data_IF_582009808262
#
_entry.id   IF_582009808262
#
_cell.length_a   1.000
_cell.length_b   1.000
_cell.length_c   1.000
_cell.angle_alpha   90.00
_cell.angle_beta   90.00
_cell.angle_gamma   90.00
#
_symmetry.space_group_name_H-M   'P 1'
#
loop_
_entity.id
_entity.type
_entity.pdbx_description
1 polymer ?
2 non-polymer ?
3 non-polymer ?
4 non-polymer ?
5 water ?
#
# COMPACT_ATOMS: atom_id res chain seq x y z
N UNK A 3 5.22 5.45 -20.07
CA UNK A 3 5.25 5.57 -18.61
C UNK A 3 4.71 4.31 -17.92
N UNK A 4 5.16 4.07 -16.69
CA UNK A 4 4.77 2.87 -15.97
C UNK A 4 3.30 2.93 -15.61
N UNK A 5 2.60 1.79 -15.79
CA UNK A 5 1.16 1.67 -15.55
C UNK A 5 0.94 1.12 -14.14
N UNK A 6 0.21 1.87 -13.28
CA UNK A 6 -0.07 1.48 -11.90
C UNK A 6 -1.53 1.04 -11.79
N UNK A 7 -1.76 -0.12 -11.18
CA UNK A 7 -3.12 -0.55 -10.89
C UNK A 7 -3.28 -0.89 -9.41
N UNK A 8 -4.43 -0.54 -8.85
CA UNK A 8 -4.79 -0.87 -7.47
C UNK A 8 -5.96 -1.85 -7.54
N UNK A 9 -5.85 -3.00 -6.86
CA UNK A 9 -6.88 -4.07 -6.91
C UNK A 9 -7.39 -4.28 -5.51
N UNK A 10 -8.70 -4.08 -5.30
CA UNK A 10 -9.31 -4.37 -3.99
C UNK A 10 -9.92 -5.75 -4.05
N UNK A 11 -9.62 -6.56 -3.03
CA UNK A 11 -10.03 -7.98 -3.04
C UNK A 11 -10.83 -8.20 -1.76
N UNK A 12 -12.09 -8.55 -1.92
CA UNK A 12 -13.00 -8.74 -0.79
C UNK A 12 -13.57 -7.43 -0.29
N UNK A 13 -14.32 -7.51 0.80
CA UNK A 13 -15.09 -6.34 1.22
C UNK A 13 -14.22 -5.17 1.69
N UNK A 14 -13.32 -5.41 2.64
CA UNK A 14 -12.44 -4.32 3.09
C UNK A 14 -11.58 -3.74 1.97
N UNK A 15 -11.02 -4.60 1.13
CA UNK A 15 -10.27 -4.11 -0.04
C UNK A 15 -11.10 -3.24 -0.97
N UNK A 16 -12.32 -3.68 -1.31
CA UNK A 16 -13.20 -2.84 -2.16
C UNK A 16 -13.67 -1.58 -1.47
N UNK A 17 -13.79 -1.62 -0.13
CA UNK A 17 -14.05 -0.41 0.62
C UNK A 17 -12.92 0.59 0.39
N UNK A 18 -11.70 0.12 0.51
CA UNK A 18 -10.54 1.01 0.36
C UNK A 18 -10.47 1.56 -1.06
N UNK A 19 -10.80 0.73 -2.07
CA UNK A 19 -10.81 1.21 -3.45
C UNK A 19 -11.89 2.26 -3.63
N UNK A 20 -13.09 2.01 -3.12
CA UNK A 20 -14.15 3.03 -3.20
C UNK A 20 -13.71 4.35 -2.55
N UNK A 21 -13.13 4.29 -1.34
CA UNK A 21 -12.78 5.54 -0.66
C UNK A 21 -11.64 6.26 -1.39
N UNK A 22 -10.70 5.52 -2.01
CA UNK A 22 -9.63 6.15 -2.79
C UNK A 22 -10.17 6.83 -4.06
N UNK A 23 -11.07 6.16 -4.78
CA UNK A 23 -11.72 6.80 -5.93
C UNK A 23 -12.45 8.07 -5.52
N UNK A 24 -13.21 8.02 -4.43
CA UNK A 24 -13.86 9.20 -3.88
C UNK A 24 -12.83 10.32 -3.70
N UNK A 25 -11.73 9.98 -3.02
CA UNK A 25 -10.68 10.96 -2.75
C UNK A 25 -10.12 11.53 -4.04
N UNK A 26 -9.94 10.71 -5.08
CA UNK A 26 -9.53 11.15 -6.40
C UNK A 26 -8.07 10.84 -6.68
N UNK A 27 -7.82 9.87 -7.56
CA UNK A 27 -6.49 9.54 -8.08
C UNK A 27 -6.58 9.37 -9.58
N UNK A 28 -5.81 10.16 -10.32
CA UNK A 28 -6.14 10.39 -11.73
C UNK A 28 -5.38 9.51 -12.72
N UNK A 29 -4.23 8.93 -12.36
CA UNK A 29 -3.46 8.11 -13.29
C UNK A 29 -3.25 6.66 -12.82
N UNK A 30 -4.17 6.16 -12.02
CA UNK A 30 -4.14 4.79 -11.53
C UNK A 30 -5.43 4.14 -11.98
N UNK A 31 -5.36 2.88 -12.41
CA UNK A 31 -6.56 2.11 -12.74
C UNK A 31 -6.96 1.32 -11.50
N UNK A 32 -8.25 1.24 -11.24
CA UNK A 32 -8.75 0.48 -10.09
C UNK A 32 -9.48 -0.77 -10.58
N UNK A 33 -9.32 -1.86 -9.85
CA UNK A 33 -10.01 -3.11 -10.16
C UNK A 33 -10.64 -3.58 -8.88
N UNK A 34 -11.90 -4.02 -8.97
CA UNK A 34 -12.62 -4.47 -7.77
C UNK A 34 -12.89 -5.94 -7.96
N UNK A 35 -12.38 -6.77 -7.04
CA UNK A 35 -12.60 -8.20 -7.11
C UNK A 35 -13.40 -8.63 -5.87
N UNK A 36 -14.47 -9.42 -6.07
CA UNK A 36 -15.21 -9.86 -4.88
C UNK A 36 -16.07 -11.06 -5.27
N UNK A 37 -16.40 -11.91 -4.29
CA UNK A 37 -17.47 -12.92 -4.45
C UNK A 37 -18.83 -12.30 -4.32
N UNK A 38 -18.93 -11.32 -3.43
CA UNK A 38 -20.17 -10.68 -3.00
C UNK A 38 -20.68 -9.80 -4.14
N UNK A 39 -21.63 -10.27 -4.91
CA UNK A 39 -22.12 -9.44 -6.01
C UNK A 39 -22.88 -8.20 -5.58
N UNK A 40 -23.49 -8.23 -4.38
CA UNK A 40 -24.18 -7.04 -3.88
C UNK A 40 -23.21 -5.89 -3.61
N UNK A 41 -22.12 -6.19 -2.92
CA UNK A 41 -21.09 -5.18 -2.74
C UNK A 41 -20.46 -4.78 -4.07
N UNK A 42 -20.19 -5.75 -4.94
CA UNK A 42 -19.50 -5.43 -6.19
C UNK A 42 -20.34 -4.49 -7.06
N UNK A 43 -21.67 -4.66 -7.05
CA UNK A 43 -22.55 -3.75 -7.79
C UNK A 43 -22.42 -2.30 -7.33
N UNK A 44 -22.00 -2.06 -6.10
CA UNK A 44 -21.85 -0.70 -5.57
C UNK A 44 -20.43 -0.16 -5.71
N UNK A 45 -19.52 -0.94 -6.28
CA UNK A 45 -18.16 -0.48 -6.40
C UNK A 45 -18.07 0.68 -7.38
N UNK A 46 -17.19 1.61 -7.08
CA UNK A 46 -16.91 2.70 -8.00
C UNK A 46 -15.83 2.36 -9.02
N UNK A 47 -15.22 1.17 -8.97
CA UNK A 47 -14.15 0.81 -9.89
C UNK A 47 -14.62 0.63 -11.32
N UNK A 48 -13.75 1.03 -12.26
CA UNK A 48 -14.06 0.91 -13.69
C UNK A 48 -14.03 -0.54 -14.14
N UNK A 49 -13.27 -1.37 -13.46
CA UNK A 49 -13.13 -2.77 -13.82
C UNK A 49 -13.58 -3.58 -12.62
N UNK A 50 -14.61 -4.39 -12.79
CA UNK A 50 -15.10 -5.22 -11.70
C UNK A 50 -15.03 -6.67 -12.09
N UNK A 51 -14.64 -7.53 -11.16
CA UNK A 51 -14.60 -8.95 -11.45
C UNK A 51 -15.35 -9.66 -10.34
N UNK A 52 -16.45 -10.33 -10.69
CA UNK A 52 -17.14 -11.15 -9.71
C UNK A 52 -16.50 -12.52 -9.78
N UNK A 53 -15.93 -13.01 -8.69
CA UNK A 53 -15.28 -14.31 -8.73
C UNK A 53 -16.15 -15.33 -8.00
N UNK A 54 -16.05 -16.62 -8.37
CA UNK A 54 -16.75 -17.66 -7.62
C UNK A 54 -18.28 -17.70 -7.67
N UNK A 55 -18.91 -17.21 -8.73
CA UNK A 55 -20.38 -17.18 -8.72
C UNK A 55 -20.95 -18.59 -8.66
N UNK A 56 -20.24 -19.54 -9.24
CA UNK A 56 -20.72 -20.93 -9.15
C UNK A 56 -20.57 -21.47 -7.74
N UNK A 57 -19.59 -20.99 -7.01
CA UNK A 57 -19.34 -21.54 -5.69
C UNK A 57 -20.29 -20.94 -4.68
N UNK A 58 -20.54 -19.63 -4.80
CA UNK A 58 -21.26 -18.92 -3.77
C UNK A 58 -22.62 -18.43 -4.19
N UNK A 59 -22.96 -18.56 -5.47
CA UNK A 59 -24.21 -18.03 -6.00
C UNK A 59 -24.37 -16.54 -5.78
N UNK A 60 -23.25 -15.77 -5.82
CA UNK A 60 -23.30 -14.32 -5.74
C UNK A 60 -23.11 -13.75 -4.34
N UNK A 61 -23.10 -14.64 -3.34
CA UNK A 61 -22.80 -14.31 -1.96
C UNK A 61 -21.29 -14.24 -1.74
N UNK A 62 -20.92 -13.69 -0.58
CA UNK A 62 -19.56 -13.77 -0.12
C UNK A 62 -19.18 -15.21 0.24
N UNK A 63 -17.95 -15.32 0.75
CA UNK A 63 -17.32 -16.59 1.08
C UNK A 63 -17.71 -17.09 2.46
N UNK A 64 -18.55 -16.35 3.18
CA UNK A 64 -18.91 -16.79 4.53
C UNK A 64 -17.75 -17.10 5.47
N UNK A 65 -16.66 -16.34 5.39
CA UNK A 65 -15.55 -16.51 6.33
C UNK A 65 -14.72 -17.74 6.05
N UNK A 66 -14.94 -18.43 4.93
CA UNK A 66 -14.19 -19.63 4.56
C UNK A 66 -13.10 -19.25 3.55
N UNK A 67 -11.83 -19.13 3.97
CA UNK A 67 -10.77 -18.69 3.03
C UNK A 67 -10.53 -19.69 1.91
N UNK A 68 -10.88 -20.97 2.11
CA UNK A 68 -10.72 -21.90 1.00
C UNK A 68 -11.66 -21.57 -0.16
N UNK A 69 -12.85 -21.05 0.12
CA UNK A 69 -13.77 -20.62 -0.94
C UNK A 69 -13.23 -19.39 -1.64
N UNK A 70 -12.69 -18.44 -0.89
CA UNK A 70 -12.06 -17.33 -1.55
C UNK A 70 -10.97 -17.76 -2.50
N UNK A 71 -10.13 -18.69 -2.05
CA UNK A 71 -9.01 -19.16 -2.87
C UNK A 71 -9.48 -19.86 -4.13
N UNK A 72 -10.44 -20.76 -3.99
CA UNK A 72 -10.98 -21.43 -5.17
C UNK A 72 -11.66 -20.47 -6.11
N UNK A 73 -12.43 -19.51 -5.58
CA UNK A 73 -13.12 -18.56 -6.46
C UNK A 73 -12.13 -17.80 -7.31
N UNK A 74 -10.99 -17.38 -6.73
CA UNK A 74 -9.98 -16.66 -7.51
C UNK A 74 -9.32 -17.59 -8.53
N UNK A 75 -9.00 -18.83 -8.14
CA UNK A 75 -8.34 -19.74 -9.06
C UNK A 75 -9.22 -20.01 -10.25
N UNK A 76 -10.52 -20.15 -10.02
CA UNK A 76 -11.42 -20.44 -11.12
C UNK A 76 -11.64 -19.23 -12.02
N UNK A 77 -11.35 -18.02 -11.56
CA UNK A 77 -11.46 -16.82 -12.39
C UNK A 77 -10.11 -16.29 -12.81
N UNK A 78 -9.11 -17.16 -12.85
CA UNK A 78 -7.76 -16.74 -13.18
C UNK A 78 -7.67 -15.98 -14.51
N UNK A 79 -8.39 -16.43 -15.54
CA UNK A 79 -8.21 -15.76 -16.82
C UNK A 79 -8.81 -14.37 -16.79
N UNK A 80 -9.93 -14.18 -16.07
CA UNK A 80 -10.50 -12.85 -15.99
C UNK A 80 -9.57 -11.91 -15.21
N UNK A 81 -8.92 -12.45 -14.18
CA UNK A 81 -7.99 -11.63 -13.38
C UNK A 81 -6.77 -11.27 -14.22
N UNK A 82 -6.22 -12.24 -14.95
CA UNK A 82 -5.10 -11.96 -15.86
C UNK A 82 -5.45 -10.85 -16.85
N UNK A 83 -6.61 -10.98 -17.50
CA UNK A 83 -7.02 -10.00 -18.49
C UNK A 83 -7.13 -8.61 -17.89
N UNK A 84 -7.63 -8.51 -16.64
CA UNK A 84 -7.77 -7.18 -16.04
C UNK A 84 -6.42 -6.57 -15.64
N UNK A 85 -5.44 -7.41 -15.32
CA UNK A 85 -4.11 -6.96 -14.90
C UNK A 85 -3.23 -6.62 -16.09
N UNK A 86 -3.45 -7.30 -17.21
CA UNK A 86 -2.49 -7.30 -18.31
C UNK A 86 -2.07 -5.89 -18.67
N UNK A 87 -0.75 -5.68 -18.81
CA UNK A 87 -0.21 -4.37 -19.09
C UNK A 87 0.29 -3.60 -17.87
N UNK A 88 -0.19 -3.92 -16.67
CA UNK A 88 0.33 -3.19 -15.49
C UNK A 88 1.81 -3.42 -15.25
N UNK A 89 2.52 -2.34 -14.91
CA UNK A 89 3.91 -2.50 -14.49
C UNK A 89 3.97 -2.68 -12.99
N UNK A 90 3.00 -2.09 -12.27
CA UNK A 90 2.97 -2.25 -10.81
C UNK A 90 1.52 -2.47 -10.38
N UNK A 91 1.31 -3.43 -9.49
CA UNK A 91 0.01 -3.73 -8.92
C UNK A 91 0.08 -3.61 -7.40
N UNK A 92 -0.82 -2.82 -6.80
CA UNK A 92 -1.07 -2.86 -5.35
C UNK A 92 -2.35 -3.67 -5.11
N UNK A 93 -2.25 -4.72 -4.27
CA UNK A 93 -3.41 -5.58 -3.91
C UNK A 93 -3.76 -5.24 -2.47
N UNK A 94 -4.98 -4.73 -2.23
CA UNK A 94 -5.36 -4.39 -0.88
C UNK A 94 -6.55 -5.25 -0.47
N UNK A 95 -6.51 -5.70 0.77
CA UNK A 95 -7.52 -6.63 1.21
C UNK A 95 -7.48 -6.63 2.72
N UNK A 96 -8.61 -6.98 3.33
CA UNK A 96 -8.67 -7.16 4.77
C UNK A 96 -8.51 -8.65 5.06
N UNK A 97 -7.53 -9.00 5.89
CA UNK A 97 -7.31 -10.41 6.16
C UNK A 97 -8.24 -10.86 7.29
N UNK A 98 -8.65 -12.12 7.24
CA UNK A 98 -9.43 -12.73 8.33
C UNK A 98 -10.79 -13.28 7.91
N UNK A 99 -11.37 -12.76 6.82
CA UNK A 99 -12.62 -13.26 6.22
C UNK A 99 -12.31 -14.31 5.19
N UNK A 100 -13.27 -14.54 4.31
CA UNK A 100 -13.11 -15.67 3.39
C UNK A 100 -12.55 -15.23 2.06
N UNK A 101 -13.03 -14.11 1.52
CA UNK A 101 -12.56 -13.70 0.19
C UNK A 101 -11.17 -13.04 0.19
N UNK A 102 -11.00 -11.99 0.96
CA UNK A 102 -9.65 -11.42 1.07
C UNK A 102 -8.64 -12.45 1.46
N UNK A 103 -8.86 -13.19 2.57
CA UNK A 103 -7.86 -14.11 3.04
C UNK A 103 -7.42 -15.06 1.95
N UNK A 104 -8.40 -15.64 1.22
CA UNK A 104 -8.13 -16.71 0.29
C UNK A 104 -7.82 -16.21 -1.11
N UNK A 105 -8.51 -15.18 -1.58
CA UNK A 105 -8.34 -14.71 -2.96
C UNK A 105 -7.21 -13.70 -3.10
N UNK A 106 -6.92 -12.89 -2.09
CA UNK A 106 -5.87 -11.89 -2.31
C UNK A 106 -4.50 -12.50 -2.64
N UNK A 107 -4.03 -13.56 -1.96
CA UNK A 107 -2.76 -14.16 -2.39
C UNK A 107 -2.77 -14.75 -3.79
N UNK A 108 -3.92 -15.25 -4.26
CA UNK A 108 -4.01 -15.75 -5.64
C UNK A 108 -3.91 -14.60 -6.64
N UNK A 109 -4.63 -13.53 -6.37
CA UNK A 109 -4.51 -12.33 -7.20
C UNK A 109 -3.07 -11.84 -7.23
N UNK A 110 -2.44 -11.75 -6.06
CA UNK A 110 -1.04 -11.28 -6.04
C UNK A 110 -0.14 -12.21 -6.82
N UNK A 111 -0.36 -13.52 -6.70
CA UNK A 111 0.50 -14.44 -7.47
C UNK A 111 0.33 -14.21 -8.97
N UNK A 112 -0.92 -14.04 -9.40
CA UNK A 112 -1.21 -13.83 -10.82
C UNK A 112 -0.52 -12.56 -11.31
N UNK A 113 -0.61 -11.49 -10.50
CA UNK A 113 0.02 -10.23 -10.92
C UNK A 113 1.53 -10.41 -11.11
N UNK A 114 2.21 -11.05 -10.13
CA UNK A 114 3.65 -11.24 -10.24
C UNK A 114 3.97 -12.11 -11.46
N UNK A 115 3.16 -13.17 -11.70
CA UNK A 115 3.35 -13.93 -12.97
C UNK A 115 3.04 -13.09 -14.21
N UNK A 116 2.14 -12.14 -14.15
CA UNK A 116 1.89 -11.30 -15.32
C UNK A 116 3.00 -10.26 -15.53
N UNK A 117 4.04 -10.27 -14.68
CA UNK A 117 5.20 -9.36 -14.79
C UNK A 117 5.18 -8.11 -13.91
N UNK A 118 4.11 -7.88 -13.15
CA UNK A 118 3.96 -6.63 -12.44
C UNK A 118 4.75 -6.68 -11.14
N UNK A 119 5.37 -5.55 -10.77
CA UNK A 119 5.89 -5.43 -9.43
C UNK A 119 4.69 -5.39 -8.50
N UNK A 120 4.63 -6.30 -7.52
CA UNK A 120 3.36 -6.58 -6.81
C UNK A 120 3.51 -6.24 -5.33
N UNK A 121 2.73 -5.27 -4.84
CA UNK A 121 2.80 -4.85 -3.43
C UNK A 121 1.46 -5.16 -2.77
N UNK A 122 1.46 -5.81 -1.61
CA UNK A 122 0.23 -6.05 -0.88
C UNK A 122 0.14 -5.03 0.25
N UNK A 123 -1.07 -4.50 0.49
CA UNK A 123 -1.31 -3.65 1.66
C UNK A 123 -2.56 -4.25 2.30
N UNK A 124 -2.40 -4.91 3.46
CA UNK A 124 -3.49 -5.70 4.03
C UNK A 124 -3.59 -5.34 5.50
N UNK A 125 -4.80 -5.56 6.04
CA UNK A 125 -5.09 -5.34 7.46
C UNK A 125 -5.14 -6.68 8.17
N UNK A 126 -4.80 -6.66 9.50
CA UNK A 126 -5.18 -7.76 10.37
C UNK A 126 -6.40 -7.35 11.17
N UNK A 127 -7.24 -8.30 11.56
CA UNK A 127 -8.48 -7.93 12.25
C UNK A 127 -8.26 -7.38 13.66
N UNK A 128 -9.30 -6.68 14.14
CA UNK A 128 -9.28 -6.21 15.53
C UNK A 128 -9.24 -7.39 16.50
N UNK A 129 -8.58 -7.21 17.68
CA UNK A 129 -8.63 -8.31 18.64
C UNK A 129 -10.06 -8.63 19.05
N UNK A 130 -10.97 -7.64 19.06
CA UNK A 130 -12.33 -7.93 19.47
C UNK A 130 -13.07 -8.85 18.49
N UNK A 131 -12.49 -9.13 17.32
CA UNK A 131 -13.08 -10.10 16.39
C UNK A 131 -12.72 -11.53 16.73
N UNK A 132 -11.82 -11.72 17.70
CA UNK A 132 -11.57 -13.02 18.27
C UNK A 132 -10.42 -13.78 17.63
N UNK A 133 -10.05 -14.87 18.31
CA UNK A 133 -8.80 -15.54 18.01
C UNK A 133 -8.88 -16.33 16.71
N UNK A 134 -10.05 -16.89 16.38
CA UNK A 134 -10.16 -17.62 15.12
C UNK A 134 -9.97 -16.68 13.91
N UNK A 135 -10.59 -15.49 13.93
CA UNK A 135 -10.37 -14.53 12.87
C UNK A 135 -8.88 -14.16 12.78
N UNK A 136 -8.22 -14.02 13.95
CA UNK A 136 -6.83 -13.60 13.95
C UNK A 136 -5.94 -14.68 13.38
N UNK A 137 -6.26 -15.95 13.68
CA UNK A 137 -5.48 -17.06 13.17
C UNK A 137 -5.69 -17.25 11.68
N UNK A 138 -6.93 -17.08 11.22
CA UNK A 138 -7.21 -17.13 9.79
C UNK A 138 -6.45 -16.02 9.10
N UNK A 139 -6.46 -14.84 9.72
CA UNK A 139 -5.78 -13.70 9.11
C UNK A 139 -4.30 -13.93 8.97
N UNK A 140 -3.68 -14.49 10.04
CA UNK A 140 -2.25 -14.75 10.02
C UNK A 140 -1.86 -15.66 8.89
N UNK A 141 -2.67 -16.70 8.65
CA UNK A 141 -2.42 -17.59 7.52
C UNK A 141 -2.56 -16.85 6.20
N UNK A 142 -3.50 -15.91 6.08
CA UNK A 142 -3.55 -15.11 4.87
C UNK A 142 -2.33 -14.19 4.72
N UNK A 143 -1.87 -13.59 5.84
CA UNK A 143 -0.67 -12.76 5.75
C UNK A 143 0.49 -13.58 5.25
N UNK A 144 0.70 -14.77 5.84
CA UNK A 144 1.79 -15.64 5.40
C UNK A 144 1.68 -15.96 3.92
N UNK A 145 0.48 -16.28 3.46
CA UNK A 145 0.26 -16.59 2.05
C UNK A 145 0.53 -15.36 1.18
N UNK A 146 0.08 -14.19 1.63
CA UNK A 146 0.37 -12.96 0.90
C UNK A 146 1.87 -12.72 0.81
N UNK A 147 2.61 -12.95 1.91
CA UNK A 147 4.05 -12.70 1.88
C UNK A 147 4.71 -13.56 0.84
N UNK A 148 4.23 -14.80 0.68
CA UNK A 148 4.82 -15.71 -0.28
C UNK A 148 4.55 -15.27 -1.71
N UNK A 149 3.51 -14.50 -1.93
CA UNK A 149 3.01 -14.22 -3.28
C UNK A 149 3.42 -12.84 -3.79
N UNK A 150 3.75 -11.90 -2.92
CA UNK A 150 4.00 -10.52 -3.36
C UNK A 150 5.49 -10.25 -3.49
N UNK A 151 5.82 -9.08 -4.07
CA UNK A 151 7.18 -8.57 -3.94
C UNK A 151 7.39 -7.97 -2.57
N UNK A 152 6.44 -7.16 -2.10
CA UNK A 152 6.59 -6.54 -0.78
C UNK A 152 5.21 -6.39 -0.15
N UNK A 153 5.19 -6.38 1.18
CA UNK A 153 3.96 -6.47 1.94
C UNK A 153 3.98 -5.44 3.05
N UNK A 154 2.91 -4.67 3.15
CA UNK A 154 2.62 -3.74 4.24
C UNK A 154 1.41 -4.29 4.97
N UNK A 155 1.57 -4.57 6.25
CA UNK A 155 0.48 -5.03 7.10
C UNK A 155 0.08 -3.92 8.06
N UNK A 156 -1.23 -3.70 8.17
CA UNK A 156 -1.85 -2.71 9.05
C UNK A 156 -2.70 -3.46 10.04
N UNK A 157 -2.22 -3.67 11.28
CA UNK A 157 -3.10 -4.30 12.28
C UNK A 157 -4.17 -3.29 12.63
N UNK A 158 -5.44 -3.71 12.48
CA UNK A 158 -6.56 -2.81 12.79
C UNK A 158 -6.52 -2.39 14.27
N UNK A 159 -5.95 -3.20 15.17
CA UNK A 159 -5.83 -2.74 16.56
C UNK A 159 -5.09 -1.44 16.65
N UNK A 160 -4.24 -1.12 15.67
CA UNK A 160 -3.51 0.14 15.77
C UNK A 160 -4.43 1.32 15.61
N UNK A 161 -5.59 1.11 14.95
CA UNK A 161 -6.52 2.22 14.82
C UNK A 161 -6.99 2.69 16.19
N UNK A 162 -6.97 1.78 17.16
CA UNK A 162 -7.49 2.10 18.49
C UNK A 162 -6.52 3.03 19.19
N UNK A 163 -5.31 3.14 18.65
CA UNK A 163 -4.29 4.04 19.21
C UNK A 163 -4.42 5.47 18.66
N UNK A 164 -5.17 5.69 17.59
CA UNK A 164 -5.27 7.01 16.96
C UNK A 164 -6.65 7.60 17.04
N UNK A 165 -7.61 6.94 17.69
CA UNK A 165 -8.91 7.53 17.86
C UNK A 165 -9.08 8.03 19.28
N UNK A 166 -10.03 8.95 19.44
CA UNK A 166 -10.58 9.18 20.79
C UNK A 166 -11.92 8.44 20.92
N UNK A 167 -12.58 8.58 22.08
CA UNK A 167 -13.76 7.75 22.28
C UNK A 167 -14.89 8.06 21.30
N UNK A 168 -14.80 9.17 20.58
CA UNK A 168 -15.84 9.58 19.66
C UNK A 168 -15.50 9.49 18.19
N UNK A 169 -14.25 9.23 17.82
CA UNK A 169 -13.89 9.30 16.41
C UNK A 169 -14.77 8.34 15.62
N UNK A 170 -15.47 8.78 14.60
CA UNK A 170 -16.30 7.87 13.82
C UNK A 170 -15.48 6.70 13.26
N UNK A 171 -16.12 5.52 13.19
CA UNK A 171 -15.38 4.38 12.63
C UNK A 171 -14.94 4.68 11.19
N UNK A 172 -15.75 5.39 10.44
CA UNK A 172 -15.35 5.62 9.05
C UNK A 172 -14.15 6.54 8.97
N UNK A 173 -14.00 7.47 9.92
CA UNK A 173 -12.82 8.33 9.90
C UNK A 173 -11.56 7.55 10.23
N UNK A 174 -11.67 6.59 11.18
CA UNK A 174 -10.58 5.71 11.49
C UNK A 174 -10.18 4.90 10.25
N UNK A 175 -11.17 4.32 9.54
CA UNK A 175 -10.84 3.60 8.32
C UNK A 175 -10.15 4.46 7.30
N UNK A 176 -10.53 5.74 7.16
CA UNK A 176 -9.80 6.59 6.19
C UNK A 176 -8.34 6.77 6.57
N UNK A 177 -8.05 6.85 7.87
CA UNK A 177 -6.65 6.89 8.28
C UNK A 177 -5.90 5.67 7.80
N UNK A 178 -6.53 4.48 7.88
CA UNK A 178 -5.79 3.32 7.44
C UNK A 178 -5.62 3.37 5.94
N UNK A 179 -6.63 3.90 5.22
CA UNK A 179 -6.57 3.98 3.75
C UNK A 179 -5.39 4.83 3.30
N UNK A 180 -5.05 5.82 4.09
CA UNK A 180 -3.98 6.74 3.72
C UNK A 180 -2.67 6.03 3.45
N UNK A 181 -2.43 4.90 4.11
CA UNK A 181 -1.15 4.20 3.93
C UNK A 181 -0.98 3.81 2.48
N UNK A 182 -1.95 3.06 1.95
CA UNK A 182 -1.99 2.74 0.53
C UNK A 182 -2.08 3.99 -0.35
N UNK A 183 -3.01 4.91 -0.09
CA UNK A 183 -3.22 6.00 -1.04
C UNK A 183 -1.97 6.85 -1.17
N UNK A 184 -1.33 7.14 -0.05
CA UNK A 184 -0.12 7.96 -0.17
C UNK A 184 1.06 7.17 -0.74
N UNK A 185 1.12 5.86 -0.51
CA UNK A 185 2.18 5.08 -1.15
C UNK A 185 2.00 5.06 -2.66
N UNK A 186 0.76 4.88 -3.11
CA UNK A 186 0.47 4.95 -4.54
C UNK A 186 0.79 6.32 -5.11
N UNK A 187 0.28 7.35 -4.48
CA UNK A 187 0.50 8.70 -5.00
C UNK A 187 1.99 9.02 -5.08
N UNK A 188 2.78 8.57 -4.08
CA UNK A 188 4.21 8.82 -4.09
C UNK A 188 4.88 8.17 -5.27
N UNK A 189 4.48 6.93 -5.61
CA UNK A 189 5.05 6.26 -6.78
C UNK A 189 4.59 6.95 -8.04
N UNK A 190 3.31 7.33 -8.11
CA UNK A 190 2.81 7.99 -9.31
C UNK A 190 3.62 9.24 -9.57
N UNK A 191 3.85 10.02 -8.52
CA UNK A 191 4.66 11.24 -8.63
C UNK A 191 6.08 10.95 -9.13
N UNK A 192 6.75 9.98 -8.54
CA UNK A 192 8.08 9.58 -9.02
C UNK A 192 8.08 9.31 -10.52
N UNK A 193 7.11 8.56 -11.00
CA UNK A 193 7.08 8.29 -12.42
C UNK A 193 6.81 9.55 -13.22
N UNK A 194 5.95 10.43 -12.69
CA UNK A 194 5.46 11.50 -13.56
C UNK A 194 6.45 12.65 -13.66
N UNK A 195 7.24 12.87 -12.63
CA UNK A 195 7.99 14.11 -12.45
C UNK A 195 9.47 13.85 -12.75
N UNK A 196 10.14 14.82 -13.38
CA UNK A 196 11.57 14.65 -13.60
C UNK A 196 12.32 15.34 -12.45
N UNK A 197 13.16 14.62 -11.78
CA UNK A 197 13.85 15.20 -10.65
C UNK A 197 15.22 15.77 -11.02
N UNK A 198 15.68 16.72 -10.19
CA UNK A 198 17.04 17.19 -10.32
C UNK A 198 18.04 16.09 -10.05
N UNK A 199 17.78 15.23 -9.07
CA UNK A 199 18.44 13.94 -8.96
C UNK A 199 17.32 12.93 -9.20
N UNK A 200 17.28 12.34 -10.41
CA UNK A 200 16.05 11.73 -10.92
C UNK A 200 16.03 10.24 -10.59
N UNK A 201 14.93 9.79 -9.98
CA UNK A 201 14.66 8.39 -9.73
C UNK A 201 13.54 7.95 -10.66
N UNK A 202 13.55 6.67 -10.97
CA UNK A 202 12.47 6.30 -11.85
C UNK A 202 12.00 4.91 -11.49
N UNK A 203 11.09 4.36 -12.32
CA UNK A 203 10.48 3.11 -11.93
C UNK A 203 11.51 1.98 -11.76
N UNK A 204 12.60 1.97 -12.53
CA UNK A 204 13.61 0.94 -12.25
C UNK A 204 14.17 1.04 -10.82
N UNK A 205 14.28 2.25 -10.27
CA UNK A 205 14.73 2.34 -8.86
C UNK A 205 13.68 1.75 -7.92
N UNK A 206 12.39 2.04 -8.15
CA UNK A 206 11.32 1.40 -7.37
C UNK A 206 11.45 -0.12 -7.44
N UNK A 207 11.61 -0.67 -8.66
CA UNK A 207 11.81 -2.13 -8.74
C UNK A 207 13.00 -2.59 -7.93
N UNK A 208 14.12 -1.86 -7.97
CA UNK A 208 15.29 -2.36 -7.26
C UNK A 208 15.02 -2.41 -5.76
N UNK A 209 14.27 -1.43 -5.26
CA UNK A 209 14.01 -1.34 -3.81
C UNK A 209 12.94 -2.32 -3.39
N UNK A 210 11.99 -2.62 -4.25
CA UNK A 210 10.80 -3.39 -3.85
C UNK A 210 10.79 -4.82 -4.31
N UNK A 211 11.50 -5.18 -5.38
CA UNK A 211 11.33 -6.52 -5.96
C UNK A 211 11.82 -7.62 -5.00
N UNK A 212 10.97 -8.64 -4.75
CA UNK A 212 11.37 -9.78 -3.91
C UNK A 212 12.03 -9.38 -2.57
N UNK A 213 11.40 -8.46 -1.84
CA UNK A 213 11.98 -7.93 -0.60
C UNK A 213 11.28 -8.39 0.70
N UNK A 214 10.01 -8.75 0.71
CA UNK A 214 9.33 -9.10 1.96
C UNK A 214 8.59 -7.92 2.59
N UNK A 215 8.83 -7.65 3.86
CA UNK A 215 8.12 -6.52 4.50
C UNK A 215 8.56 -5.17 3.96
N UNK A 216 7.67 -4.17 4.04
CA UNK A 216 8.03 -2.84 3.55
C UNK A 216 7.39 -1.75 4.38
N UNK A 217 7.97 -0.56 4.29
CA UNK A 217 7.34 0.66 4.76
C UNK A 217 7.23 1.67 3.61
N UNK A 218 6.10 2.37 3.50
CA UNK A 218 5.93 3.44 2.50
C UNK A 218 5.34 4.64 3.22
N UNK A 219 6.05 5.76 3.24
CA UNK A 219 5.63 6.88 4.06
C UNK A 219 5.92 8.21 3.39
N UNK A 220 5.11 9.21 3.75
CA UNK A 220 5.34 10.56 3.27
C UNK A 220 5.23 11.53 4.44
N UNK A 221 6.07 12.53 4.46
CA UNK A 221 6.01 13.57 5.48
C UNK A 221 6.14 14.93 4.84
N UNK A 222 5.32 15.88 5.32
CA UNK A 222 5.31 17.24 4.80
C UNK A 222 5.50 18.20 5.96
N UNK A 223 6.39 19.18 5.78
CA UNK A 223 6.62 20.14 6.85
C UNK A 223 7.06 21.46 6.24
N UNK A 224 6.99 22.51 7.07
CA UNK A 224 7.45 23.85 6.71
C UNK A 224 8.22 24.43 7.88
N UNK A 225 8.88 25.55 7.67
CA UNK A 225 9.49 26.21 8.82
C UNK A 225 10.90 25.74 9.10
N UNK A 226 11.41 26.05 10.30
CA UNK A 226 12.86 26.11 10.40
C UNK A 226 13.50 24.71 10.45
N UNK A 227 12.86 23.73 11.09
CA UNK A 227 13.40 22.36 11.12
C UNK A 227 12.62 21.46 10.16
N UNK A 228 12.24 21.99 8.99
CA UNK A 228 11.28 21.30 8.12
C UNK A 228 11.78 19.94 7.62
N UNK A 229 13.08 19.83 7.31
CA UNK A 229 13.57 18.57 6.72
C UNK A 229 13.57 17.44 7.74
N UNK A 230 14.07 17.71 8.93
CA UNK A 230 14.02 16.74 10.00
C UNK A 230 12.57 16.36 10.30
N UNK A 231 11.68 17.35 10.39
CA UNK A 231 10.30 17.05 10.74
C UNK A 231 9.63 16.20 9.66
N UNK A 232 9.77 16.61 8.41
CA UNK A 232 9.16 15.85 7.31
C UNK A 232 9.70 14.41 7.27
N UNK A 233 11.02 14.27 7.44
CA UNK A 233 11.64 12.93 7.49
C UNK A 233 11.07 12.12 8.63
N UNK A 234 10.96 12.71 9.84
CA UNK A 234 10.36 11.95 10.93
C UNK A 234 8.92 11.54 10.61
N UNK A 235 8.13 12.42 9.98
CA UNK A 235 6.74 12.04 9.69
C UNK A 235 6.66 10.95 8.64
N UNK A 236 7.55 10.98 7.65
CA UNK A 236 7.57 9.94 6.65
C UNK A 236 7.80 8.55 7.24
N UNK A 237 8.54 8.42 8.35
CA UNK A 237 8.91 7.08 8.84
C UNK A 237 8.16 6.67 10.09
N UNK A 238 7.23 7.49 10.58
CA UNK A 238 6.62 7.36 11.89
C UNK A 238 5.71 6.15 11.97
N UNK A 239 4.63 6.17 11.23
CA UNK A 239 3.81 4.95 11.18
C UNK A 239 3.22 4.44 12.50
N UNK A 240 2.27 5.12 13.14
CA UNK A 240 1.55 4.47 14.25
C UNK A 240 0.69 3.27 13.81
N UNK A 241 0.41 3.11 12.52
CA UNK A 241 -0.50 2.06 12.06
C UNK A 241 0.24 0.82 11.55
N UNK A 242 1.56 0.82 11.57
CA UNK A 242 2.29 -0.18 10.80
C UNK A 242 2.79 -1.29 11.70
N UNK A 243 2.68 -2.52 11.20
CA UNK A 243 3.35 -3.65 11.84
C UNK A 243 4.86 -3.58 11.63
N UNK A 244 5.30 -3.14 10.45
CA UNK A 244 6.73 -3.06 10.13
C UNK A 244 7.16 -1.62 10.29
N UNK A 245 7.89 -1.30 11.35
CA UNK A 245 8.47 0.03 11.49
C UNK A 245 9.71 0.18 10.62
N UNK A 246 10.33 1.37 10.68
CA UNK A 246 11.54 1.61 9.89
C UNK A 246 12.73 0.87 10.49
N UNK A 247 12.64 0.44 11.75
CA UNK A 247 13.83 -0.11 12.42
C UNK A 247 14.25 -1.41 11.76
N UNK A 248 15.51 -1.48 11.33
CA UNK A 248 16.08 -2.64 10.65
C UNK A 248 16.09 -2.53 9.13
N UNK A 249 15.53 -1.45 8.59
CA UNK A 249 15.53 -1.31 7.14
C UNK A 249 16.97 -1.31 6.66
N UNK A 250 17.21 -2.05 5.59
CA UNK A 250 18.52 -2.11 4.99
C UNK A 250 18.61 -1.44 3.63
N UNK A 251 17.46 -1.28 2.94
CA UNK A 251 17.39 -0.52 1.69
C UNK A 251 16.30 0.53 1.77
N UNK A 252 16.60 1.72 1.24
CA UNK A 252 15.61 2.80 1.28
C UNK A 252 15.64 3.58 -0.02
N UNK A 253 14.46 3.84 -0.59
CA UNK A 253 14.32 4.88 -1.61
C UNK A 253 13.77 6.12 -0.91
N UNK A 254 14.48 7.24 -1.00
CA UNK A 254 14.03 8.46 -0.33
C UNK A 254 14.08 9.59 -1.33
N UNK A 255 13.03 10.37 -1.41
CA UNK A 255 12.97 11.50 -2.31
C UNK A 255 12.59 12.73 -1.48
N UNK A 256 13.26 13.85 -1.74
CA UNK A 256 12.89 15.11 -1.10
C UNK A 256 12.44 16.06 -2.19
N UNK A 257 11.29 16.69 -1.99
CA UNK A 257 10.75 17.67 -2.91
C UNK A 257 10.66 18.98 -2.15
N UNK A 258 11.13 20.07 -2.77
CA UNK A 258 11.00 21.38 -2.17
C UNK A 258 11.13 22.41 -3.27
N UNK A 259 11.00 23.68 -2.87
CA UNK A 259 11.19 24.79 -3.78
C UNK A 259 12.67 25.07 -3.97
N UNK A 260 12.93 26.24 -4.54
CA UNK A 260 14.31 26.57 -4.85
C UNK A 260 15.17 26.77 -3.60
N UNK A 261 14.54 26.96 -2.45
CA UNK A 261 15.32 27.13 -1.22
C UNK A 261 15.88 25.83 -0.68
N UNK A 262 15.56 24.66 -1.27
CA UNK A 262 15.98 23.40 -0.70
C UNK A 262 17.50 23.34 -0.55
N UNK A 263 17.96 23.19 0.68
CA UNK A 263 19.40 23.24 0.89
C UNK A 263 20.05 21.85 0.93
N UNK A 264 21.32 21.81 0.54
CA UNK A 264 22.09 20.58 0.68
C UNK A 264 22.14 20.13 2.12
N UNK A 265 22.34 21.09 3.02
CA UNK A 265 22.45 20.71 4.43
C UNK A 265 21.18 20.01 4.91
N UNK A 266 20.02 20.54 4.55
CA UNK A 266 18.81 19.93 5.08
C UNK A 266 18.49 18.63 4.36
N UNK A 267 19.02 18.43 3.14
CA UNK A 267 18.85 17.11 2.51
C UNK A 267 19.67 16.07 3.25
N UNK A 268 20.91 16.43 3.68
CA UNK A 268 21.66 15.48 4.51
C UNK A 268 20.94 15.24 5.83
N UNK A 269 20.41 16.31 6.44
CA UNK A 269 19.73 16.07 7.72
C UNK A 269 18.62 15.02 7.58
N UNK A 270 17.77 15.19 6.57
CA UNK A 270 16.67 14.25 6.27
C UNK A 270 17.22 12.85 6.10
N UNK A 271 18.24 12.70 5.24
CA UNK A 271 18.82 11.37 5.04
C UNK A 271 19.31 10.77 6.34
N UNK A 272 19.95 11.61 7.18
CA UNK A 272 20.52 11.07 8.41
C UNK A 272 19.42 10.61 9.37
N UNK A 273 18.29 11.33 9.41
CA UNK A 273 17.17 10.90 10.26
C UNK A 273 16.77 9.47 9.87
N UNK A 274 16.65 9.22 8.56
CA UNK A 274 16.22 7.90 8.11
C UNK A 274 17.30 6.87 8.46
N UNK A 275 18.57 7.18 8.18
CA UNK A 275 19.66 6.24 8.46
C UNK A 275 19.70 5.90 9.95
N UNK A 276 19.60 6.93 10.81
CA UNK A 276 19.71 6.71 12.25
C UNK A 276 18.51 5.96 12.82
N UNK A 277 17.32 6.20 12.26
CA UNK A 277 16.13 5.52 12.78
C UNK A 277 16.09 4.07 12.35
N UNK A 278 16.58 3.77 11.15
CA UNK A 278 16.81 2.38 10.74
C UNK A 278 17.74 1.67 11.70
N UNK A 279 18.67 2.39 12.32
CA UNK A 279 19.69 1.77 13.16
C UNK A 279 20.42 0.65 12.41
N UNK A 280 20.66 0.88 11.11
CA UNK A 280 21.38 -0.06 10.26
C UNK A 280 22.22 0.76 9.31
N UNK A 281 23.11 0.09 8.56
CA UNK A 281 23.73 0.74 7.42
C UNK A 281 22.75 0.64 6.26
N UNK A 282 22.06 1.75 5.97
CA UNK A 282 21.01 1.71 4.96
C UNK A 282 21.66 1.89 3.59
N UNK A 283 21.24 1.06 2.63
CA UNK A 283 21.58 1.30 1.21
C UNK A 283 20.52 2.19 0.55
N UNK A 284 20.86 3.45 0.38
CA UNK A 284 19.89 4.44 0.01
C UNK A 284 19.92 4.73 -1.49
N UNK A 285 18.74 4.90 -2.08
CA UNK A 285 18.57 5.49 -3.40
C UNK A 285 17.92 6.83 -3.15
N UNK A 286 18.69 7.92 -3.35
CA UNK A 286 18.29 9.26 -2.96
C UNK A 286 17.90 10.09 -4.17
N UNK A 287 16.74 10.77 -4.09
CA UNK A 287 16.30 11.61 -5.18
C UNK A 287 15.93 12.99 -4.66
N UNK A 288 15.91 13.95 -5.56
CA UNK A 288 15.50 15.30 -5.21
C UNK A 288 14.72 15.94 -6.34
N UNK A 289 13.66 16.64 -5.99
CA UNK A 289 12.86 17.36 -6.99
C UNK A 289 12.80 18.81 -6.54
N UNK A 290 13.07 19.75 -7.46
CA UNK A 290 12.85 21.17 -7.19
C UNK A 290 11.56 21.59 -7.87
N UNK A 291 10.56 21.96 -7.07
CA UNK A 291 9.28 22.45 -7.57
C UNK A 291 9.20 23.94 -7.24
N UNK A 292 9.51 24.84 -8.18
CA UNK A 292 9.53 26.27 -7.83
C UNK A 292 8.17 26.81 -7.42
N UNK A 293 7.08 26.05 -7.61
CA UNK A 293 5.81 26.42 -7.00
C UNK A 293 5.94 26.46 -5.49
N UNK A 294 6.58 25.45 -4.91
CA UNK A 294 6.62 25.37 -3.45
C UNK A 294 7.39 26.56 -2.89
N UNK A 295 6.90 27.09 -1.77
CA UNK A 295 7.65 28.17 -1.14
C UNK A 295 8.48 27.55 -0.04
N UNK A 296 7.87 27.41 1.12
CA UNK A 296 8.58 26.95 2.30
C UNK A 296 8.25 25.50 2.62
N UNK A 297 7.48 24.83 1.75
CA UNK A 297 7.09 23.46 2.02
C UNK A 297 8.13 22.47 1.51
N UNK A 298 8.37 21.41 2.28
CA UNK A 298 9.19 20.30 1.82
C UNK A 298 8.39 19.00 2.00
N UNK A 299 8.63 18.05 1.11
CA UNK A 299 7.99 16.74 1.21
C UNK A 299 9.07 15.66 1.13
N UNK A 300 9.09 14.77 2.11
CA UNK A 300 9.99 13.62 2.12
C UNK A 300 9.17 12.35 1.90
N UNK A 301 9.54 11.57 0.89
CA UNK A 301 8.93 10.27 0.63
C UNK A 301 9.94 9.18 0.88
N UNK A 302 9.52 8.13 1.57
CA UNK A 302 10.42 7.03 1.91
C UNK A 302 9.78 5.71 1.52
N UNK A 303 10.56 4.86 0.88
CA UNK A 303 10.17 3.46 0.70
C UNK A 303 11.28 2.65 1.34
N UNK A 304 10.97 1.86 2.38
CA UNK A 304 12.00 1.10 3.08
C UNK A 304 11.72 -0.40 3.00
N UNK A 305 12.74 -1.18 2.66
CA UNK A 305 12.67 -2.64 2.58
C UNK A 305 13.95 -3.23 3.19
N UNK A 306 14.15 -4.53 3.01
CA UNK A 306 15.38 -5.15 3.44
C UNK A 306 15.41 -5.50 4.91
N UNK A 307 14.26 -5.73 5.53
CA UNK A 307 14.19 -6.17 6.93
C UNK A 307 14.52 -7.67 7.01
#
# INVERSE_FOLDING_TARGET
GHMATLKVIGVGGGGNNAVNRMIDHGMNNVEFIAINTDGQALNLSKAESKIQIGEKLTRGLGAGANPEIGKKAAEESREQIEDAIQGADMVFVTSGMGGGTGTGAAPVVAKIAKEMGALTVGVVTRPFSFEGRKRQTQAAAGVEAMKAAVDTLIVIPNDRLLDIVDKSTPMMEAFKEADNVLRQGVQGISDLIAVSGEVNLDFADVKTIMSNQGSALMGIGVSSGENRAVEAAKKAISSPLLETSIVGAQGVLMNITGGESLSLFEAQEAADIVQDAADEDVNMIFGTVINPELQDEIVVTVIATGF
#
